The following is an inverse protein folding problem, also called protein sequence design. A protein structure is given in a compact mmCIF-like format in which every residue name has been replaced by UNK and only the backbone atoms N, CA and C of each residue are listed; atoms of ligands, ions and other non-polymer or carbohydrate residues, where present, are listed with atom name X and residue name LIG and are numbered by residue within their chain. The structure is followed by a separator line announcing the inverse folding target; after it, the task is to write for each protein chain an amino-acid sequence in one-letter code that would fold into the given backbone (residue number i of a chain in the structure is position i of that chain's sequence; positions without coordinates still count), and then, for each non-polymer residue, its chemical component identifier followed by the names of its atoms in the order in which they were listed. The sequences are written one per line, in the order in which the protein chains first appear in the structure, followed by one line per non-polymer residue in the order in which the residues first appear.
data_IF_008567435720
#
_entry.id   IF_008567435720
#
_cell.length_a   1.000
_cell.length_b   1.000
_cell.length_c   1.000
_cell.angle_alpha   90.00
_cell.angle_beta   90.00
_cell.angle_gamma   90.00
#
_symmetry.space_group_name_H-M   'P 1'
#
loop_
_entity.id
_entity.type
_entity.pdbx_description
1 polymer ?
#
# COMPACT_ATOMS: atom_id res chain seq x y z
N UNK A 1 -44.57 60.19 0.39
CA UNK A 1 -44.33 58.71 -0.58
C UNK A 1 -42.52 58.27 -0.40
N UNK A 2 -42.34 56.73 -0.13
CA UNK A 2 -40.91 56.02 -0.71
C UNK A 2 -40.00 55.93 0.69
N UNK A 3 -39.84 54.86 1.24
CA UNK A 3 -39.54 53.91 1.48
C UNK A 3 -38.38 53.57 1.84
N UNK A 4 -37.65 52.69 3.01
CA UNK A 4 -36.66 52.02 3.58
C UNK A 4 -36.66 50.70 2.28
N UNK A 5 -35.31 50.30 2.29
CA UNK A 5 -34.05 49.48 3.47
C UNK A 5 -32.73 49.73 3.38
N UNK A 6 -31.81 49.47 4.10
CA UNK A 6 -31.41 48.17 4.95
C UNK A 6 -30.93 47.63 3.94
N UNK A 7 -29.14 47.91 4.24
CA UNK A 7 -28.37 46.42 4.22
C UNK A 7 -27.11 46.49 5.23
N UNK A 8 -27.48 45.78 5.54
CA UNK A 8 -26.25 45.83 6.53
C UNK A 8 -25.59 44.58 5.56
N UNK A 9 -24.27 44.56 5.02
CA UNK A 9 -23.17 43.90 4.15
C UNK A 9 -22.28 43.64 5.62
N UNK A 10 -22.91 42.62 6.14
CA UNK A 10 -21.72 41.29 6.61
C UNK A 10 -20.36 41.22 6.13
N UNK A 11 -18.97 41.63 6.38
CA UNK A 11 -17.88 41.25 5.69
C UNK A 11 -17.62 39.88 6.31
N UNK A 12 -18.02 38.57 5.54
CA UNK A 12 -18.09 37.07 6.06
C UNK A 12 -16.27 37.25 5.86
N UNK A 13 -15.56 37.74 7.10
CA UNK A 13 -14.08 36.63 7.04
C UNK A 13 -14.05 35.20 6.39
N UNK A 14 -13.94 35.30 4.76
CA UNK A 14 -13.01 34.29 4.22
C UNK A 14 -11.98 34.03 4.62
N UNK A 15 -11.96 33.60 6.05
CA UNK A 15 -10.68 32.44 6.62
C UNK A 15 -10.70 31.61 5.60
N UNK A 16 -10.43 31.88 4.03
CA UNK A 16 -9.45 30.83 3.84
C UNK A 16 -8.48 30.47 4.63
N UNK A 17 -8.60 29.11 5.14
CA UNK A 17 -7.80 28.42 6.05
C UNK A 17 -7.21 27.55 4.45
N UNK A 18 -5.85 28.44 4.03
CA UNK A 18 -5.06 28.03 3.25
C UNK A 18 -4.38 26.75 4.35
N UNK A 19 -4.90 25.85 4.26
CA UNK A 19 -4.58 24.17 4.95
C UNK A 19 -3.15 24.61 4.43
N UNK A 20 -2.24 24.35 5.66
CA UNK A 20 -1.07 24.28 5.13
C UNK A 20 0.16 22.70 4.22
N UNK A 21 0.51 23.14 3.08
CA UNK A 21 0.32 22.52 2.01
C UNK A 21 1.75 21.10 2.51
N UNK A 22 1.37 20.42 3.49
CA UNK A 22 2.03 19.29 3.60
C UNK A 22 2.01 18.50 2.63
N UNK A 23 3.01 18.67 1.80
CA UNK A 23 3.46 17.83 0.82
C UNK A 23 2.78 15.97 1.04
N UNK A 24 2.09 15.81 -0.14
CA UNK A 24 1.50 14.61 -0.11
C UNK A 24 2.62 13.42 0.06
N UNK A 25 2.33 12.07 0.87
CA UNK A 25 2.79 11.31 0.75
C UNK A 25 2.92 10.49 -0.49
N UNK A 26 2.30 10.82 -1.41
CA UNK A 26 2.51 10.07 -2.26
C UNK A 26 2.96 10.70 -3.82
N UNK A 27 3.58 9.96 -4.61
CA UNK A 27 3.99 10.48 -5.90
C UNK A 27 2.52 11.17 -6.87
N UNK A 28 3.23 11.92 -7.70
CA UNK A 28 2.61 12.27 -8.36
C UNK A 28 1.55 11.38 -9.37
N UNK A 29 2.22 10.28 -10.05
CA UNK A 29 1.60 9.44 -10.29
C UNK A 29 0.63 8.00 -9.98
N UNK A 30 0.59 8.47 -8.61
CA UNK A 30 -0.98 7.58 -8.00
C UNK A 30 -1.64 7.25 -8.62
N UNK A 31 -2.18 5.82 -9.01
CA UNK A 31 -2.75 5.45 -9.17
C UNK A 31 -3.21 5.50 -10.73
N UNK A 32 -1.76 5.44 -11.65
CA UNK A 32 -1.95 4.78 -13.07
C UNK A 32 -0.39 3.89 -12.71
N UNK A 33 -1.10 3.04 -13.46
CA UNK A 33 0.11 1.61 -13.90
C UNK A 33 0.95 2.15 -14.87
N UNK A 34 0.49 2.83 -16.19
CA UNK A 34 1.67 3.44 -17.28
C UNK A 34 1.38 4.50 -16.50
N UNK A 35 2.88 4.49 -16.27
CA UNK A 35 3.46 6.26 -16.11
C UNK A 35 3.94 6.99 -17.52
N UNK A 36 3.80 8.19 -17.14
CA UNK A 36 3.67 8.87 -18.28
C UNK A 36 4.95 10.15 -18.30
N UNK A 37 5.63 10.32 -18.49
CA UNK A 37 6.82 12.11 -18.34
C UNK A 37 6.86 12.34 -19.60
N UNK A 38 7.00 14.00 -19.68
CA UNK A 38 6.92 15.06 -20.41
C UNK A 38 8.60 14.69 -21.34
N UNK A 39 8.42 14.46 -22.35
CA UNK A 39 9.71 14.87 -22.92
C UNK A 39 10.30 16.42 -23.05
N UNK A 40 11.53 16.30 -22.72
CA UNK A 40 12.04 18.50 -22.87
C UNK A 40 13.06 18.16 -23.50
N UNK A 41 13.32 18.94 -24.51
CA UNK A 41 14.38 19.64 -25.29
C UNK A 41 15.87 19.29 -24.64
N UNK A 42 16.76 19.90 -25.58
CA UNK A 42 17.72 20.09 -24.48
C UNK A 42 18.35 21.28 -24.14
N UNK A 43 17.30 22.08 -24.15
CA UNK A 43 17.36 23.55 -22.96
C UNK A 43 16.21 23.16 -21.97
N UNK A 44 15.73 21.88 -21.90
CA UNK A 44 15.28 21.44 -20.64
C UNK A 44 13.71 21.87 -20.66
N UNK A 45 13.30 22.41 -21.72
CA UNK A 45 12.16 22.96 -22.20
C UNK A 45 10.97 21.77 -22.47
N UNK A 46 9.67 21.56 -22.20
CA UNK A 46 9.36 20.56 -22.32
C UNK A 46 8.55 20.53 -24.11
N UNK A 47 8.55 19.97 -24.73
CA UNK A 47 8.50 19.34 -26.03
C UNK A 47 7.09 19.79 -26.25
N UNK A 48 6.27 20.07 -27.19
CA UNK A 48 5.04 20.42 -27.99
C UNK A 48 5.33 19.45 -29.30
N UNK A 49 4.10 19.34 -29.65
CA UNK A 49 3.50 18.47 -30.91
C UNK A 49 3.22 19.61 -32.11
N UNK A 50 2.63 19.37 -33.14
CA UNK A 50 2.21 20.12 -33.93
C UNK A 50 0.58 21.15 -33.43
N UNK A 51 0.08 20.34 -32.76
CA UNK A 51 -1.33 21.07 -32.24
C UNK A 51 -1.22 21.98 -30.60
N UNK A 52 -0.08 21.62 -30.41
CA UNK A 52 0.62 22.76 -28.87
C UNK A 52 0.39 21.59 -27.93
N UNK A 53 0.18 20.52 -27.86
CA UNK A 53 0.00 19.17 -26.95
C UNK A 53 1.45 19.08 -26.61
N UNK A 54 1.67 18.45 -25.18
CA UNK A 54 2.68 18.29 -24.12
C UNK A 54 3.13 16.75 -24.99
N UNK A 55 4.28 16.88 -25.52
CA UNK A 55 4.73 15.20 -26.08
C UNK A 55 5.19 14.84 -24.56
N UNK A 56 4.48 13.42 -24.42
CA UNK A 56 4.32 12.60 -23.66
C UNK A 56 5.84 11.10 -23.98
N UNK A 57 6.02 10.30 -23.30
CA UNK A 57 6.23 9.52 -23.13
C UNK A 57 6.56 8.61 -22.45
N UNK A 58 6.44 7.17 -22.54
CA UNK A 58 5.79 6.30 -21.18
C UNK A 58 7.60 6.41 -20.39
N UNK A 59 7.80 6.21 -19.17
CA UNK A 59 9.09 5.84 -18.33
C UNK A 59 9.43 4.40 -18.43
N UNK A 60 10.69 4.41 -18.53
CA UNK A 60 11.33 3.34 -18.86
C UNK A 60 10.68 2.14 -17.55
N UNK A 61 10.37 1.26 -18.24
CA UNK A 61 9.76 -0.24 -17.39
C UNK A 61 11.48 -1.23 -17.17
N UNK A 62 10.80 -1.53 -16.32
CA UNK A 62 11.83 -2.89 -15.56
C UNK A 62 11.76 -4.29 -16.68
N UNK A 63 12.14 -5.16 -16.61
CA UNK A 63 11.98 -6.53 -17.24
C UNK A 63 10.46 -7.35 -17.74
N UNK A 64 9.78 -6.01 -16.96
CA UNK A 64 8.11 -6.92 -16.93
C UNK A 64 7.18 -5.59 -17.20
N UNK A 65 7.87 -4.87 -17.65
CA UNK A 65 6.77 -3.28 -18.44
C UNK A 65 6.49 -2.29 -16.93
N UNK A 66 6.98 -2.85 -15.37
CA UNK A 66 6.67 -1.87 -14.55
C UNK A 66 7.23 -1.01 -14.85
N UNK A 67 7.22 0.12 -14.27
CA UNK A 67 7.52 1.13 -13.95
C UNK A 67 9.27 1.05 -13.57
N UNK A 68 10.39 1.71 -13.61
CA UNK A 68 11.85 1.09 -13.31
C UNK A 68 11.58 2.77 -12.30
N UNK A 69 12.25 2.15 -10.86
CA UNK A 69 12.47 3.24 -9.77
C UNK A 69 11.49 2.98 -8.79
N UNK A 70 11.97 3.51 -7.96
CA UNK A 70 10.59 3.88 -6.50
C UNK A 70 9.99 5.30 -6.38
N UNK A 71 10.54 6.39 -7.38
CA UNK A 71 9.96 7.56 -7.84
C UNK A 71 8.19 7.15 -8.61
N UNK A 72 8.22 6.17 -8.85
CA UNK A 72 6.83 5.48 -9.20
C UNK A 72 5.97 4.93 -8.55
N UNK A 73 6.30 4.83 -7.58
CA UNK A 73 5.70 3.83 -6.13
C UNK A 73 4.42 4.56 -6.28
N UNK A 74 3.25 4.31 -4.96
CA UNK A 74 2.37 5.22 -4.62
C UNK A 74 2.70 6.17 -3.86
N UNK A 75 4.12 5.88 -2.91
CA UNK A 75 4.27 6.57 -1.65
C UNK A 75 5.77 7.23 -2.24
N UNK A 76 6.14 8.25 -2.05
CA UNK A 76 7.92 8.80 -2.22
C UNK A 76 8.74 7.94 -0.91
N UNK A 77 9.92 7.98 -1.25
CA UNK A 77 10.84 7.52 0.24
C UNK A 77 10.53 8.17 1.12
N UNK A 78 11.12 7.18 1.84
CA UNK A 78 10.52 8.14 3.79
C UNK A 78 9.36 8.79 3.90
N UNK A 79 8.45 8.50 3.39
CA UNK A 79 6.70 9.38 3.36
C UNK A 79 6.34 8.90 4.75
N UNK A 80 7.06 7.63 5.46
CA UNK A 80 6.33 7.13 6.54
C UNK A 80 7.41 7.06 7.88
N UNK A 81 8.70 8.06 7.85
CA UNK A 81 9.69 7.63 8.84
C UNK A 81 8.87 7.95 10.23
N UNK A 82 9.22 7.27 11.17
CA UNK A 82 9.13 6.92 12.27
C UNK A 82 7.09 5.97 12.57
N UNK A 83 6.54 6.08 11.48
CA UNK A 83 5.34 4.62 11.26
C UNK A 83 6.26 3.30 11.87
N UNK A 84 4.97 2.16 12.32
CA UNK A 84 5.10 1.14 12.33
C UNK A 84 4.73 0.17 11.90
N UNK A 85 5.06 -1.26 11.18
CA UNK A 85 3.88 -1.89 10.82
C UNK A 85 4.38 -2.86 11.22
N UNK A 86 3.05 -3.88 12.09
CA UNK A 86 3.19 -4.81 13.21
C UNK A 86 3.19 -5.76 12.08
N UNK A 87 3.66 -7.35 12.54
CA UNK A 87 4.04 -7.85 12.09
C UNK A 87 3.07 -9.40 12.67
N UNK A 88 2.21 -10.02 12.63
CA UNK A 88 2.22 -11.01 12.97
C UNK A 88 2.87 -12.32 12.02
N UNK A 89 4.38 -12.83 12.71
CA UNK A 89 4.57 -14.06 11.48
C UNK A 89 3.89 -15.24 12.03
N UNK A 90 3.20 -15.92 11.75
CA UNK A 90 2.85 -17.75 11.58
C UNK A 90 3.09 -18.49 11.59
N UNK A 91 3.45 -18.24 10.42
CA UNK A 91 4.70 -18.89 9.33
C UNK A 91 6.31 -18.74 9.42
N UNK A 92 6.92 -19.21 10.54
CA UNK A 92 8.36 -18.65 10.67
C UNK A 92 9.13 -19.33 9.96
N UNK A 93 9.03 -20.46 9.17
CA UNK A 93 10.05 -20.64 8.13
C UNK A 93 9.85 -19.43 7.04
N UNK A 94 9.58 -18.27 6.68
CA UNK A 94 9.09 -17.39 5.71
C UNK A 94 10.69 -16.09 6.33
N UNK A 95 11.58 -16.02 5.34
CA UNK A 95 12.34 -15.32 5.25
C UNK A 95 11.42 -13.84 5.08
N UNK A 96 11.30 -13.11 6.01
CA UNK A 96 10.49 -11.44 5.96
C UNK A 96 11.90 -10.28 5.70
N UNK A 97 12.99 -10.70 5.57
CA UNK A 97 13.95 -9.78 4.92
C UNK A 97 13.88 -8.26 4.42
N UNK A 98 13.39 -9.34 2.78
CA UNK A 98 13.15 -8.65 1.98
C UNK A 98 12.13 -7.66 1.61
N UNK A 99 10.76 -8.19 2.11
CA UNK A 99 9.51 -6.74 2.86
C UNK A 99 9.90 -6.02 3.40
N UNK A 100 10.76 -6.38 4.58
CA UNK A 100 11.36 -5.44 5.85
C UNK A 100 11.76 -4.27 5.11
N UNK A 101 12.80 -4.59 4.20
CA UNK A 101 13.88 -3.57 3.66
C UNK A 101 12.95 -2.42 2.41
N UNK A 102 12.10 -3.17 1.52
CA UNK A 102 11.21 -2.64 1.17
C UNK A 102 10.38 -1.58 1.68
N UNK A 103 9.79 -2.30 3.10
CA UNK A 103 8.81 -0.91 4.03
C UNK A 103 9.69 -0.13 4.54
N UNK A 104 11.27 -0.13 4.92
CA UNK A 104 12.10 0.50 5.19
C UNK A 104 12.31 1.54 4.36
N UNK A 105 12.49 1.14 3.07
CA UNK A 105 12.55 2.42 2.17
C UNK A 105 11.40 3.49 1.93
N UNK A 106 10.45 3.02 2.11
CA UNK A 106 9.10 3.71 2.53
C UNK A 106 9.29 4.43 3.96
N UNK A 107 10.25 4.63 4.70
CA UNK A 107 10.06 5.21 6.40
C UNK A 107 9.78 4.03 7.27
N UNK A 108 9.29 3.19 7.03
CA UNK A 108 8.28 2.48 7.52
C UNK A 108 9.58 1.39 8.11
N UNK A 109 9.12 1.27 10.05
CA UNK A 109 9.95 0.86 10.70
C UNK A 109 9.04 -1.06 11.09
N UNK A 110 9.23 -1.85 11.33
CA UNK A 110 9.04 -3.15 11.33
C UNK A 110 8.86 -4.07 13.31
N UNK A 111 7.81 -3.88 13.43
CA UNK A 111 7.83 -4.88 14.73
C UNK A 111 6.93 -6.09 14.58
N UNK A 112 7.92 -7.21 15.28
CA UNK A 112 7.59 -8.67 14.57
C UNK A 112 7.30 -9.57 15.90
N UNK A 113 6.41 -10.35 15.58
CA UNK A 113 6.30 -11.42 16.30
C UNK A 113 6.44 -12.44 15.63
N UNK A 114 7.18 -13.94 16.24
CA UNK A 114 6.92 -15.65 15.42
C UNK A 114 6.36 -15.95 16.47
N UNK A 115 5.30 -16.35 15.72
CA UNK A 115 3.64 -17.03 16.61
C UNK A 115 3.59 -16.26 17.18
N UNK A 116 1.90 -15.83 17.26
CA UNK A 116 0.78 -15.67 18.12
C UNK A 116 1.63 -15.09 19.61
N UNK A 117 1.81 -14.41 19.66
CA UNK A 117 2.12 -13.92 21.40
C UNK A 117 0.98 -13.62 21.87
N UNK A 118 0.54 -13.28 23.54
CA UNK A 118 -0.40 -13.24 24.54
C UNK A 118 -1.42 -12.18 23.63
N UNK A 119 -2.46 -12.20 23.79
CA UNK A 119 -3.54 -11.44 23.60
C UNK A 119 -3.07 -9.39 23.73
N UNK A 120 -2.91 -9.50 25.34
CA UNK A 120 -2.61 -8.37 25.67
C UNK A 120 -1.36 -7.90 25.24
N UNK A 121 0.50 -8.35 24.83
CA UNK A 121 1.06 -8.29 24.30
C UNK A 121 1.11 -7.75 22.83
N UNK A 122 0.08 -8.33 22.09
CA UNK A 122 -0.11 -8.11 20.95
C UNK A 122 -0.99 -6.48 20.98
N UNK A 123 -1.93 -6.28 21.91
CA UNK A 123 -2.61 -4.87 22.05
C UNK A 123 -1.40 -3.81 22.49
N UNK A 124 -0.05 -4.40 23.28
CA UNK A 124 0.31 -2.79 23.76
C UNK A 124 1.37 -2.81 22.51
N UNK A 125 1.62 -3.68 21.47
CA UNK A 125 2.56 -3.45 20.65
C UNK A 125 1.71 -2.89 19.01
N UNK A 126 0.55 -2.97 19.01
CA UNK A 126 -0.16 -2.33 18.25
C UNK A 126 -0.39 -0.79 18.47
N UNK A 127 -0.29 -0.44 19.80
CA UNK A 127 -0.63 1.33 20.44
C UNK A 127 0.45 1.68 19.59
N UNK A 128 1.87 1.20 19.01
CA UNK A 128 2.80 2.06 18.02
C UNK A 128 2.60 1.73 16.40
N UNK A 129 1.54 0.94 16.46
CA UNK A 129 1.56 0.29 14.97
C UNK A 129 0.50 1.06 13.94
N UNK A 130 0.91 1.73 13.06
CA UNK A 130 -0.10 2.37 11.73
C UNK A 130 -0.89 0.93 10.96
N UNK A 131 -0.27 0.17 11.23
CA UNK A 131 -1.18 -1.32 10.68
C UNK A 131 -0.68 -2.74 11.10
N UNK A 132 -1.50 -3.39 11.07
CA UNK A 132 -0.94 -5.00 11.42
C UNK A 132 -0.94 -6.08 10.25
N UNK A 133 -0.32 -6.82 9.90
CA UNK A 133 0.17 -7.36 8.93
C UNK A 133 0.03 -9.20 9.68
N UNK A 134 -0.44 -10.12 9.13
CA UNK A 134 -0.81 -11.25 9.59
C UNK A 134 -0.16 -12.15 8.42
N UNK A 135 0.84 -13.00 8.36
CA UNK A 135 1.28 -14.11 7.60
C UNK A 135 0.85 -15.56 8.45
N UNK A 136 0.03 -15.99 7.53
CA UNK A 136 -1.07 -17.19 8.62
C UNK A 136 0.09 -18.63 8.10
N UNK A 137 -0.19 -19.35 9.20
CA UNK A 137 0.49 -20.60 9.39
C UNK A 137 -0.92 -22.07 9.23
N UNK A 138 0.08 -22.88 9.25
CA UNK A 138 -0.49 -24.44 8.69
C UNK A 138 -1.83 -24.83 9.86
N UNK A 139 -1.24 -24.21 11.06
CA UNK A 139 -2.28 -24.39 11.91
C UNK A 139 -3.24 -22.70 12.75
N UNK A 140 -4.11 -22.96 13.39
CA UNK A 140 -4.94 -21.40 14.22
C UNK A 140 -4.44 -21.45 15.33
N UNK A 141 -3.28 -20.41 15.30
CA UNK A 141 -2.78 -19.90 16.62
C UNK A 141 -3.33 -19.01 17.61
N UNK A 142 -4.31 -17.84 16.82
CA UNK A 142 -5.47 -17.03 16.99
C UNK A 142 -5.95 -17.57 17.83
N UNK A 143 -6.73 -16.93 19.20
CA UNK A 143 -8.12 -16.85 19.62
C UNK A 143 -8.72 -16.01 19.63
N UNK A 144 -9.73 -16.13 20.24
CA UNK A 144 -10.95 -15.32 20.54
C UNK A 144 -10.72 -13.76 21.27
N UNK A 145 -9.82 -13.91 21.78
CA UNK A 145 -8.87 -13.12 22.63
C UNK A 145 -8.42 -11.90 21.96
N UNK A 146 -7.40 -12.75 20.86
CA UNK A 146 -6.66 -11.84 19.94
C UNK A 146 -7.45 -11.30 18.48
N UNK A 147 -8.65 -12.12 18.05
CA UNK A 147 -9.61 -11.68 17.73
C UNK A 147 -10.30 -10.42 17.78
N UNK A 148 -10.99 -10.12 19.22
CA UNK A 148 -11.00 -8.46 19.51
C UNK A 148 -10.12 -7.55 19.50
N UNK A 149 -8.52 -7.95 20.17
CA UNK A 149 -7.74 -6.71 20.04
C UNK A 149 -7.88 -6.57 18.46
N UNK A 150 -7.49 -7.50 17.51
CA UNK A 150 -7.23 -7.12 15.78
C UNK A 150 -8.35 -6.42 15.34
N UNK A 151 -10.15 -6.53 16.06
CA UNK A 151 -10.75 -5.81 15.91
C UNK A 151 -10.77 -4.64 16.29
N UNK A 152 -10.42 -4.19 17.34
CA UNK A 152 -10.24 -2.99 18.05
C UNK A 152 -9.63 -1.94 17.32
N UNK A 153 -8.17 -2.65 16.58
CA UNK A 153 -7.08 -2.01 16.27
C UNK A 153 -7.62 -1.69 14.66
N UNK A 154 -8.77 -2.40 13.76
CA UNK A 154 -9.08 -2.34 12.63
C UNK A 154 -10.24 -1.14 12.61
N UNK A 155 -11.22 -1.36 13.73
CA UNK A 155 -12.27 -0.45 13.83
C UNK A 155 -12.15 0.91 13.93
N UNK A 156 -10.31 1.03 14.89
CA UNK A 156 -10.31 2.43 15.28
C UNK A 156 -9.31 3.16 13.97
N UNK A 157 -9.63 2.24 12.10
CA UNK A 157 -9.15 3.13 11.18
C UNK A 157 -7.98 2.32 10.64
N UNK A 158 -7.31 1.89 11.44
CA UNK A 158 -5.71 1.46 10.92
C UNK A 158 -5.98 -0.24 9.90
N UNK A 159 -5.05 -0.04 9.13
CA UNK A 159 -4.92 -0.73 7.72
C UNK A 159 -4.88 -2.38 8.61
N UNK A 160 -5.00 -3.26 8.03
CA UNK A 160 -4.73 -4.87 8.11
C UNK A 160 -4.15 -5.21 6.72
N UNK A 161 -3.32 -6.48 6.83
CA UNK A 161 -2.72 -7.30 5.71
C UNK A 161 -2.91 -8.21 5.83
N UNK A 162 -3.98 -9.27 5.65
CA UNK A 162 -4.22 -10.65 6.10
C UNK A 162 -4.01 -11.46 5.02
N UNK A 163 -2.71 -12.19 5.01
CA UNK A 163 -1.98 -13.27 3.91
C UNK A 163 -2.32 -14.08 4.50
N UNK A 164 -2.64 -15.31 3.46
CA UNK A 164 -2.88 -16.71 3.41
C UNK A 164 -1.62 -17.16 2.40
N UNK A 165 -1.40 -18.41 2.26
CA UNK A 165 -1.22 -19.57 0.83
C UNK A 165 -1.79 -21.00 1.04
N UNK A 166 -1.86 -21.44 -0.08
CA UNK A 166 -2.05 -22.75 -0.56
C UNK A 166 -2.23 -23.43 1.23
N UNK A 167 -3.42 -24.53 1.05
CA UNK A 167 -3.51 -25.46 1.93
C UNK A 167 -2.30 -26.27 2.70
N UNK A 168 -2.10 -25.83 3.48
CA UNK A 168 -2.71 -25.56 5.11
C UNK A 168 -2.53 -24.27 5.17
N UNK A 169 -1.41 -23.34 4.80
CA UNK A 169 -1.42 -21.96 5.25
C UNK A 169 -1.96 -20.67 5.12
N UNK A 170 -3.28 -20.47 5.42
CA UNK A 170 -4.79 -19.97 5.57
C UNK A 170 -5.60 -20.03 6.66
N UNK A 171 -4.59 -20.63 7.62
CA UNK A 171 -5.63 -21.16 8.76
C UNK A 171 -6.32 -19.97 9.70
N UNK A 172 -5.07 -19.26 9.94
CA UNK A 172 -5.41 -17.85 10.85
C UNK A 172 -6.05 -16.47 9.80
N UNK A 173 -5.68 -16.39 8.67
CA UNK A 173 -6.30 -16.24 7.87
C UNK A 173 -7.77 -16.16 7.32
N UNK A 174 -8.03 -17.60 7.35
CA UNK A 174 -10.08 -17.76 7.83
C UNK A 174 -10.45 -17.47 8.57
N UNK A 175 -9.66 -17.50 9.83
CA UNK A 175 -9.90 -17.30 11.24
C UNK A 175 -10.62 -15.80 11.64
N UNK A 176 -9.29 -14.89 11.09
CA UNK A 176 -9.90 -13.91 10.82
C UNK A 176 -10.71 -13.09 10.17
N UNK A 177 -10.75 -13.60 8.75
CA UNK A 177 -10.99 -13.09 7.80
C UNK A 177 -12.54 -14.12 7.36
N UNK A 178 -13.01 -14.67 7.74
CA UNK A 178 -14.76 -14.90 8.24
C UNK A 178 -15.08 -14.01 9.49
N UNK A 179 -14.57 -13.75 10.76
CA UNK A 179 -14.52 -12.75 11.40
C UNK A 179 -14.88 -11.21 11.28
N UNK A 180 -14.19 -10.63 10.63
CA UNK A 180 -14.46 -9.42 9.77
C UNK A 180 -14.87 -8.79 8.65
N UNK A 181 -14.64 -10.51 7.66
CA UNK A 181 -14.67 -9.62 5.85
C UNK A 181 -15.78 -10.68 5.53
N UNK A 182 -16.05 -11.69 6.65
CA UNK A 182 -17.28 -12.66 6.17
C UNK A 182 -17.28 -13.65 4.69
N UNK A 183 -15.56 -13.95 4.88
CA UNK A 183 -15.26 -14.73 3.57
C UNK A 183 -14.42 -15.54 4.34
N UNK A 184 -13.33 -16.31 3.70
CA UNK A 184 -12.24 -17.51 3.91
C UNK A 184 -11.99 -17.58 1.99
N UNK A 185 -10.56 -18.04 2.58
CA UNK A 185 -9.72 -18.80 1.34
C UNK A 185 -10.15 -19.97 1.41
N UNK A 186 -9.85 -20.90 0.32
CA UNK A 186 -9.48 -22.55 0.18
C UNK A 186 -8.89 -22.89 -1.39
N UNK A 187 -7.66 -24.10 -1.34
CA UNK A 187 -7.54 -24.70 -2.18
C UNK A 187 -5.86 -24.32 -2.23
N UNK A 188 -5.17 -25.12 -2.81
CA UNK A 188 -3.59 -25.31 -3.46
C UNK A 188 -3.37 -24.98 -5.16
N UNK A 189 -3.71 -23.90 -5.87
CA UNK A 189 -3.46 -23.57 -7.07
C UNK A 189 -2.27 -23.38 -7.28
N UNK A 190 -1.89 -23.82 -8.53
CA UNK A 190 -0.24 -24.03 -8.68
C UNK A 190 -0.27 -22.63 -9.43
N UNK A 191 0.56 -21.49 -9.32
CA UNK A 191 0.72 -20.24 -9.78
C UNK A 191 2.13 -20.13 -10.29
N UNK A 192 3.43 -19.58 -9.96
CA UNK A 192 3.86 -19.18 -10.66
C UNK A 192 4.53 -18.62 -11.93
N UNK A 193 3.15 -17.64 -11.84
CA UNK A 193 2.94 -16.93 -13.83
C UNK A 193 2.85 -15.21 -13.00
N UNK A 194 3.25 -14.83 -14.44
CA UNK A 194 3.00 -13.33 -14.47
C UNK A 194 1.92 -12.92 -14.58
N UNK A 195 0.43 -12.02 -14.16
CA UNK A 195 -0.56 -11.58 -14.87
C UNK A 195 -0.19 -10.18 -15.10
N UNK A 196 -0.63 -9.68 -16.23
CA UNK A 196 -0.71 -8.31 -16.50
C UNK A 196 -1.92 -7.85 -15.73
N UNK A 197 -2.26 -6.38 -16.63
CA UNK A 197 -3.63 -5.86 -16.24
C UNK A 197 -5.07 -6.44 -16.37
N UNK A 198 -5.91 -6.21 -15.76
CA UNK A 198 -7.08 -6.62 -16.13
C UNK A 198 -7.83 -6.27 -17.10
N UNK A 199 -8.18 -6.79 -18.47
CA UNK A 199 -9.08 -6.21 -19.35
C UNK A 199 -10.21 -5.91 -19.14
N UNK A 200 -11.15 -6.94 -17.95
CA UNK A 200 -12.17 -7.18 -17.71
C UNK A 200 -12.53 -7.39 -16.10
N UNK A 201 -13.64 -6.85 -15.75
CA UNK A 201 -13.75 -7.11 -13.80
C UNK A 201 -13.33 -8.50 -13.46
N UNK A 202 -13.07 -9.59 -14.15
CA UNK A 202 -12.91 -11.13 -14.21
C UNK A 202 -11.69 -11.70 -14.42
N UNK A 203 -11.05 -11.31 -15.70
CA UNK A 203 -10.07 -11.13 -16.20
C UNK A 203 -9.17 -11.40 -15.29
N UNK A 204 -8.08 -12.63 -15.57
CA UNK A 204 -6.75 -12.58 -14.65
C UNK A 204 -5.63 -11.13 -14.80
N UNK A 205 -5.17 -10.84 -13.89
CA UNK A 205 -4.62 -9.64 -13.69
C UNK A 205 -4.75 -8.95 -12.28
N UNK A 206 -4.17 -7.21 -12.60
CA UNK A 206 -4.31 -6.81 -11.66
C UNK A 206 -4.90 -5.65 -11.87
N UNK A 207 -6.19 -5.01 -10.61
CA UNK A 207 -6.94 -4.13 -11.01
C UNK A 207 -6.40 -2.85 -11.76
N UNK A 208 -6.59 -2.32 -13.00
CA UNK A 208 -6.09 -0.68 -12.94
C UNK A 208 -6.57 0.34 -12.54
N UNK A 209 -6.03 1.05 -12.38
CA UNK A 209 -5.46 2.82 -11.87
C UNK A 209 -6.29 2.44 -10.56
N UNK A 210 -5.71 2.19 -10.06
CA UNK A 210 -6.11 1.95 -8.95
C UNK A 210 -4.88 2.37 -7.62
N UNK A 211 -4.84 3.21 -6.45
CA UNK A 211 -3.90 3.25 -5.86
C UNK A 211 -2.64 1.90 -5.71
N UNK A 212 -3.21 0.99 -4.88
CA UNK A 212 -2.41 0.13 -4.84
C UNK A 212 -1.64 -0.87 -6.11
N UNK A 213 -2.45 -0.13 -7.41
CA UNK A 213 -1.25 -0.98 -8.50
C UNK A 213 -0.93 0.11 -9.17
N UNK A 214 -0.41 1.43 -8.27
CA UNK A 214 0.58 2.69 -9.09
C UNK A 214 1.98 1.84 -9.47
N UNK A 215 2.21 2.37 -10.62
CA UNK A 215 3.33 1.91 -11.44
C UNK A 215 3.68 -0.03 -11.68
N UNK A 216 2.10 -0.36 -11.48
CA UNK A 216 2.18 -1.86 -11.61
C UNK A 216 1.62 -2.13 -13.15
N UNK A 217 2.75 -3.16 -14.27
CA UNK A 217 1.68 -3.34 -15.02
C UNK A 217 1.41 -4.71 -15.47
N UNK A 218 2.60 -5.54 -14.77
CA UNK A 218 2.52 -6.95 -14.51
C UNK A 218 2.82 -6.80 -12.76
N UNK A 219 2.04 -8.52 -12.38
CA UNK A 219 2.30 -8.46 -11.02
C UNK A 219 2.54 -10.43 -11.12
N UNK A 220 3.47 -10.85 -10.20
CA UNK A 220 3.45 -11.93 -10.06
C UNK A 220 2.27 -12.42 -8.71
N UNK A 221 1.93 -13.65 -9.37
CA UNK A 221 0.74 -13.99 -8.30
C UNK A 221 1.03 -14.50 -7.26
N UNK A 222 2.46 -15.05 -6.81
CA UNK A 222 2.71 -16.69 -6.26
C UNK A 222 3.44 -17.59 -6.93
N UNK A 223 3.82 -18.66 -5.86
CA UNK A 223 4.22 -19.80 -6.53
C UNK A 223 2.81 -20.76 -5.88
N UNK A 224 2.43 -20.67 -5.08
CA UNK A 224 0.85 -21.24 -4.81
C UNK A 224 0.08 -20.51 -4.40
N UNK A 225 -1.41 -20.77 -4.17
CA UNK A 225 -1.95 -19.51 -4.13
C UNK A 225 -3.61 -19.91 -3.41
N UNK A 226 -3.90 -20.04 -2.46
CA UNK A 226 -5.40 -20.29 -1.68
C UNK A 226 -6.46 -18.99 -2.99
N UNK A 227 -7.51 -19.63 -3.25
CA UNK A 227 -8.57 -18.72 -3.69
C UNK A 227 -9.36 -18.38 -2.28
N UNK A 228 -9.51 -17.05 -2.70
CA UNK A 228 -10.13 -16.17 -2.00
C UNK A 228 -12.27 -16.24 -2.03
N UNK A 229 -12.81 -16.67 -1.67
CA UNK A 229 -13.95 -17.05 -1.68
C UNK A 229 -15.21 -15.32 -1.97
N UNK A 230 -15.72 -15.35 -2.93
CA UNK A 230 -16.50 -13.96 -3.30
C UNK A 230 -17.29 -13.65 -2.61
N UNK A 231 -17.33 -12.74 -2.16
CA UNK A 231 -18.61 -11.95 -0.96
C UNK A 231 -19.00 -10.25 -1.79
N UNK A 232 -19.86 -9.68 -0.83
CA UNK A 232 -19.81 -8.48 -1.21
C UNK A 232 -19.13 -7.57 -0.91
N UNK A 233 -18.55 -7.68 0.34
CA UNK A 233 -17.62 -6.92 1.16
C UNK A 233 -16.38 -6.82 0.81
N UNK A 234 -15.26 -7.20 0.04
CA UNK A 234 -14.24 -7.51 -0.90
C UNK A 234 -14.61 -6.81 -2.70
N UNK A 235 -13.44 -6.12 -2.49
CA UNK A 235 -13.37 -5.55 -3.98
C UNK A 235 -12.22 -6.46 -4.84
N UNK A 236 -12.28 -7.38 -5.15
CA UNK A 236 -11.17 -8.16 -6.43
C UNK A 236 -9.94 -7.12 -6.67
N UNK A 237 -8.70 -7.64 -6.35
CA UNK A 237 -7.64 -6.59 -6.93
C UNK A 237 -6.70 -7.33 -7.86
N UNK A 238 -6.62 -9.01 -7.69
CA UNK A 238 -5.59 -9.62 -8.51
C UNK A 238 -6.54 -10.91 -8.45
N UNK A 239 -6.63 -11.35 -10.23
CA UNK A 239 -7.01 -12.44 -10.44
C UNK A 239 -6.08 -13.51 -10.97
N UNK A 240 -5.97 -14.83 -10.59
CA UNK A 240 -4.88 -15.48 -10.94
C UNK A 240 -4.51 -15.70 -12.64
N UNK A 241 -3.73 -16.19 -13.04
CA UNK A 241 -3.73 -16.82 -14.33
C UNK A 241 -4.84 -18.05 -14.25
N UNK A 242 -4.95 -18.76 -13.30
CA UNK A 242 -5.73 -20.04 -13.12
C UNK A 242 -7.41 -19.33 -12.92
N UNK A 243 -7.74 -17.55 -13.18
CA UNK A 243 -8.55 -17.39 -12.88
C UNK A 243 -9.38 -17.52 -11.75
N UNK A 244 -8.88 -17.63 -10.59
CA UNK A 244 -9.34 -17.10 -9.49
C UNK A 244 -8.84 -16.24 -8.76
N UNK A 245 -9.63 -15.46 -7.71
CA UNK A 245 -9.74 -14.30 -7.41
C UNK A 245 -8.46 -14.83 -6.10
N UNK A 246 -7.34 -14.07 -6.03
CA UNK A 246 -6.27 -14.48 -5.36
C UNK A 246 -5.59 -13.09 -4.26
N UNK A 247 -6.48 -11.82 -4.33
CA UNK A 247 -6.05 -11.17 -3.57
C UNK A 247 -7.24 -10.16 -4.05
N UNK A 248 -7.93 -9.49 -2.74
CA UNK A 248 -8.86 -8.39 -2.43
C UNK A 248 -8.55 -7.47 -1.42
N UNK A 249 -9.72 -6.47 -1.37
CA UNK A 249 -10.00 -5.71 -0.26
C UNK A 249 -11.04 -4.90 -0.36
N UNK A 250 -10.86 -4.09 1.36
CA UNK A 250 -11.87 -3.44 1.28
C UNK A 250 -11.16 -1.81 1.32
N UNK A 251 -12.43 -0.52 1.09
CA UNK A 251 -11.88 0.68 1.98
C UNK A 251 -13.04 0.97 1.32
N UNK A 252 -13.80 0.98 3.08
CA UNK A 252 -14.96 1.18 3.76
C UNK A 252 -15.19 2.30 5.03
N UNK A 253 -15.60 3.25 5.47
CA UNK A 253 -16.09 3.73 6.79
C UNK A 253 -14.67 4.44 7.00
N UNK A 254 -13.33 4.55 6.72
CA UNK A 254 -12.25 4.80 7.11
C UNK A 254 -11.81 3.72 7.53
N UNK A 255 -11.96 2.34 6.89
CA UNK A 255 -11.29 0.97 7.30
C UNK A 255 -10.67 0.13 6.30
N UNK A 256 -9.09 0.11 6.01
CA UNK A 256 -8.66 -0.34 5.17
C UNK A 256 -8.06 -1.90 5.42
N UNK A 257 -8.52 -2.66 4.61
CA UNK A 257 -7.78 -4.28 4.85
C UNK A 257 -7.49 -4.67 3.03
N UNK A 258 -6.72 -5.67 3.21
CA UNK A 258 -5.90 -6.33 2.22
C UNK A 258 -6.16 -7.86 2.72
N UNK A 259 -6.66 -8.48 1.92
CA UNK A 259 -7.09 -10.18 2.03
C UNK A 259 -6.43 -10.90 0.50
N UNK A 260 -5.33 -11.62 0.86
CA UNK A 260 -4.24 -11.96 -0.02
C UNK A 260 -3.90 -13.57 0.20
N UNK A 261 -4.03 -14.46 -0.99
CA UNK A 261 -3.96 -15.78 -0.83
C UNK A 261 -2.64 -16.31 -1.47
N UNK A 262 -1.35 -15.30 -1.52
CA UNK A 262 -0.65 -15.27 -2.28
C UNK A 262 0.73 -14.81 -1.70
N UNK A 263 0.93 -15.38 -0.11
CA UNK A 263 2.26 -14.70 0.07
C UNK A 263 3.72 -15.43 -0.33
N UNK A 264 3.80 -16.80 -1.02
CA UNK A 264 5.03 -16.84 -1.07
C UNK A 264 5.91 -15.75 -2.07
N UNK A 265 4.88 -14.85 -3.29
CA UNK A 265 5.58 -14.07 -3.41
C UNK A 265 6.57 -13.00 -2.02
N UNK A 266 6.05 -13.36 -1.06
CA UNK A 266 7.27 -12.07 0.11
C UNK A 266 8.66 -12.99 -0.05
N UNK A 267 8.80 -14.16 -0.30
CA UNK A 267 9.98 -14.96 -0.09
C UNK A 267 10.47 -15.90 -0.66
N UNK A 268 9.83 -16.30 -2.00
CA UNK A 268 10.20 -16.86 -3.25
C UNK A 268 10.10 -16.31 -4.58
N UNK A 269 9.22 -15.68 -4.65
CA UNK A 269 8.54 -14.82 -5.61
C UNK A 269 8.95 -13.20 -5.75
N UNK A 270 10.32 -12.69 -4.76
CA UNK A 270 10.26 -11.54 -4.78
C UNK A 270 11.05 -10.72 -6.08
N UNK A 271 11.83 -11.19 -6.19
CA UNK A 271 12.39 -10.54 -7.89
C UNK A 271 11.17 -10.90 -9.00
N UNK A 272 10.45 -11.51 -8.58
CA UNK A 272 9.07 -11.48 -9.73
C UNK A 272 8.43 -9.92 -10.03
N UNK A 273 7.69 -10.48 -11.41
CA UNK A 273 7.09 -9.02 -11.78
C UNK A 273 6.21 -8.31 -10.40
N UNK A 274 7.12 -7.25 -9.74
CA UNK A 274 6.16 -5.65 -9.41
C UNK A 274 5.74 -6.41 -7.89
N UNK A 275 6.70 -7.74 -7.16
CA UNK A 275 6.01 -7.75 -6.05
C UNK A 275 7.03 -6.73 -4.92
N UNK A 276 7.99 -6.17 -5.14
CA UNK A 276 8.47 -5.22 -3.95
C UNK A 276 7.88 -4.19 -4.33
N UNK A 277 6.94 -3.63 -5.67
CA UNK A 277 6.58 -2.69 -5.87
C UNK A 277 5.02 -2.70 -5.05
N UNK A 278 4.38 -3.59 -5.31
CA UNK A 278 3.30 -4.40 -4.79
C UNK A 278 3.45 -4.23 -2.84
N UNK A 279 4.03 -4.61 -2.59
CA UNK A 279 4.16 -5.01 -1.24
C UNK A 279 4.58 -3.19 -0.63
N UNK A 280 4.84 -2.40 -1.24
CA UNK A 280 5.63 -1.17 -0.84
C UNK A 280 3.86 -0.28 -0.95
N UNK A 281 3.40 -0.17 -2.07
CA UNK A 281 2.23 0.40 -2.71
C UNK A 281 1.16 0.41 -1.35
N UNK A 282 0.82 -1.22 -0.95
CA UNK A 282 -0.11 -1.94 -0.13
C UNK A 282 0.41 -0.98 1.20
N UNK A 283 1.57 -1.10 1.63
CA UNK A 283 1.57 -0.48 3.01
C UNK A 283 1.68 1.17 3.08
N UNK A 284 1.76 1.92 1.67
CA UNK A 284 1.74 3.51 1.49
C UNK A 284 0.28 3.17 1.88
N UNK A 285 -0.73 2.43 1.20
CA UNK A 285 -2.62 2.56 1.04
C UNK A 285 -3.20 2.46 2.47
N UNK A 286 -2.76 1.00 3.26
CA UNK A 286 -2.73 0.83 4.64
C UNK A 286 -2.63 1.95 5.55
N UNK A 287 -1.79 2.76 5.54
CA UNK A 287 -1.73 3.78 6.52
C UNK A 287 -3.01 4.56 6.84
N UNK A 288 -3.80 4.88 5.83
CA UNK A 288 -5.31 5.64 5.94
C UNK A 288 -4.84 7.23 5.78
N UNK A 289 -3.74 7.81 4.90
CA UNK A 289 -3.27 8.86 5.29
C UNK A 289 -4.66 10.00 5.12
N UNK A 290 -5.64 9.91 4.14
CA UNK A 290 -6.81 10.49 4.37
C UNK A 290 -7.39 10.50 5.75
N UNK A 291 -7.34 9.86 6.41
CA UNK A 291 -7.85 9.70 7.51
C UNK A 291 -7.11 9.94 8.65
N UNK A 292 -5.77 10.27 9.02
CA UNK A 292 -4.93 10.50 10.37
C UNK A 292 -3.79 11.36 9.51
N UNK A 293 -3.95 12.12 8.62
CA UNK A 293 -3.01 13.32 8.26
C UNK A 293 -1.36 13.03 8.72
N UNK A 294 -1.19 14.40 9.03
CA UNK A 294 -0.10 14.67 9.60
C UNK A 294 0.62 13.58 10.78
N UNK A 295 -0.05 12.72 11.86
CA UNK A 295 -0.23 11.62 12.01
C UNK A 295 0.71 10.59 11.69
N UNK A 296 0.90 10.28 10.62
CA UNK A 296 1.47 9.33 9.81
C UNK A 296 2.28 9.22 9.09
N UNK A 297 2.54 10.88 8.66
CA UNK A 297 3.49 11.38 7.47
C UNK A 297 4.64 11.60 8.30
N UNK A 298 5.87 11.20 7.79
CA UNK A 298 6.98 11.62 8.46
C UNK A 298 6.98 13.15 8.21
N UNK A 299 8.07 13.64 9.80
CA UNK A 299 7.99 14.68 9.57
C UNK A 299 9.50 14.85 8.68
N UNK A 300 9.47 15.94 7.86
CA UNK A 300 10.49 16.92 6.90
C UNK A 300 11.56 16.67 7.98
N UNK A 301 12.86 16.10 7.51
CA UNK A 301 13.98 16.58 7.86
C UNK A 301 14.98 17.46 7.47
N UNK A 302 14.91 18.83 8.27
CA UNK A 302 15.49 19.99 7.86
C UNK A 302 16.49 19.47 7.14
N UNK A 303 16.28 20.18 5.44
CA UNK A 303 17.59 19.77 4.66
C UNK A 303 18.71 20.34 5.39
N UNK A 304 19.99 19.45 5.55
CA UNK A 304 21.51 19.91 5.96
C UNK A 304 21.76 20.86 4.94
N UNK A 305 21.97 22.22 5.72
CA UNK A 305 22.49 23.14 4.85
C UNK A 305 24.15 22.43 4.33
N UNK A 306 24.80 22.29 3.15
CA UNK A 306 25.56 22.19 2.95
C UNK A 306 26.50 22.99 3.83
N UNK A 307 27.72 21.49 4.12
CA UNK A 307 28.72 22.75 4.65
C UNK A 307 29.38 23.63 4.00
N UNK A 308 29.91 24.72 4.55
CA UNK A 308 30.51 25.81 3.71
C UNK A 308 32.51 25.06 3.22
N UNK A 309 32.10 25.75 2.22
CA UNK A 309 33.81 25.02 1.95
C UNK A 309 34.73 25.64 2.71
N UNK A 310 35.74 25.20 3.69
CA UNK A 310 36.61 25.52 4.99
C UNK A 310 37.70 26.63 3.59
N UNK A 311 37.66 27.75 3.82
CA UNK A 311 38.53 28.78 3.71
C UNK A 311 40.03 27.83 4.09
N UNK A 312 40.62 27.77 2.99
CA UNK A 312 42.04 27.18 2.94
C UNK A 312 42.71 28.52 3.74
N UNK A 313 43.75 28.67 4.99
CA UNK A 313 44.22 29.56 5.63
C UNK A 313 45.43 29.31 4.58
N UNK A 314 46.29 29.70 3.57
CA UNK A 314 47.79 29.85 3.62
C UNK A 314 48.83 30.42 4.50
N UNK A 315 49.32 29.68 4.95
CA UNK A 315 50.87 29.91 5.41
C UNK A 315 51.79 31.19 4.95
#
# INVERSE_FOLDING_TARGET
MKTLPLAALAACLLASHALAQGQTPYNPCRGRNKIMEDVCGEDGAVLRDEHGRRVQREVQGDRWGNADGSEYDLAVDGAFEGQTVAVLQLAPEIDFSRPRKALGQKGFSVYRWNGAPEPKDLEEGLKKACQLWILSGTTQQLNAEHLQVIKAFYESGRGLYIWGDNAPYYADANFVGEALLGTTMTGDVPGAQTVGLQETKTSPGILPNHLLSTGLQSVYEGITIATIQSNQTLTPLIYGSAGNLVAAFRDEDGKRVIFDGGFTRLYCGWEEAGTGRYIRNAAAWLVNVERFGDEVVGKAKPVAQTPEPLEQTAK
#
